data_IF_075713235369
#
_entry.id   IF_075713235369
#
_cell.length_a   1.000
_cell.length_b   1.000
_cell.length_c   1.000
_cell.angle_alpha   90.00
_cell.angle_beta   90.00
_cell.angle_gamma   90.00
#
_symmetry.space_group_name_H-M   'P 1'
#
loop_
_entity.id
_entity.type
_entity.pdbx_description
1 polymer ?
#
# COMPACT_ATOMS: atom_id res chain seq x y z
N UNK A 1 -5.29 -6.16 -4.98
CA UNK A 1 -4.30 -7.17 -5.56
C UNK A 1 -5.01 -7.88 -6.36
N UNK A 2 -5.97 -9.07 -6.00
CA UNK A 2 -6.78 -10.32 -6.85
C UNK A 2 -6.96 -9.98 -8.02
N UNK A 3 -7.57 -8.61 -8.35
CA UNK A 3 -8.17 -7.90 -9.80
C UNK A 3 -7.03 -7.88 -10.55
N UNK A 4 -5.83 -7.26 -10.15
CA UNK A 4 -4.29 -6.95 -10.75
C UNK A 4 -4.35 -8.23 -11.20
N UNK A 5 -4.24 -10.00 -10.13
CA UNK A 5 -3.74 -10.77 -10.78
C UNK A 5 -5.02 -11.53 -12.07
N UNK A 6 -5.63 -10.94 -11.69
CA UNK A 6 -6.91 -11.87 -12.59
C UNK A 6 -6.74 -11.15 -14.38
N UNK A 7 -6.70 -9.62 -14.59
CA UNK A 7 -6.63 -9.18 -15.68
C UNK A 7 -5.06 -8.79 -16.17
N UNK A 8 -5.35 -8.78 -17.78
CA UNK A 8 -3.96 -8.67 -18.44
C UNK A 8 -4.10 -7.11 -19.15
N UNK A 9 -4.98 -6.37 -18.79
CA UNK A 9 -4.97 -5.32 -19.22
C UNK A 9 -4.21 -3.87 -18.37
N UNK A 10 -2.99 -3.47 -18.58
CA UNK A 10 -2.01 -2.55 -18.10
C UNK A 10 -3.25 -1.29 -17.96
N UNK A 11 -4.10 -0.76 -18.67
CA UNK A 11 -4.96 0.08 -17.79
C UNK A 11 -5.44 0.32 -16.76
N UNK A 12 -6.46 -1.10 -16.74
CA UNK A 12 -6.93 -1.35 -15.32
C UNK A 12 -5.65 -1.92 -14.58
N UNK A 13 -4.75 -2.08 -14.16
CA UNK A 13 -3.35 -2.07 -13.19
C UNK A 13 -3.67 -1.01 -12.76
N UNK A 14 -3.56 0.41 -13.97
CA UNK A 14 -3.40 1.18 -13.62
C UNK A 14 -4.24 2.21 -12.87
N UNK A 15 -5.53 2.13 -13.01
CA UNK A 15 -6.78 2.36 -12.17
C UNK A 15 -6.60 1.75 -11.12
N UNK A 16 -6.43 0.61 -10.88
CA UNK A 16 -6.73 -0.29 -9.64
C UNK A 16 -5.09 0.08 -8.32
N UNK A 17 -3.97 0.90 -9.16
CA UNK A 17 -3.34 1.60 -8.33
C UNK A 17 -3.71 3.02 -7.48
N UNK A 18 -4.83 3.65 -9.02
CA UNK A 18 -5.44 4.64 -8.16
C UNK A 18 -6.12 4.68 -6.83
N UNK A 19 -6.96 3.22 -7.07
CA UNK A 19 -8.04 3.10 -6.34
C UNK A 19 -6.90 2.76 -4.97
N UNK A 20 -6.00 2.04 -4.73
CA UNK A 20 -5.09 1.65 -3.91
C UNK A 20 -4.35 2.70 -2.95
N UNK A 21 -4.02 3.48 -3.89
CA UNK A 21 -3.57 5.03 -3.14
C UNK A 21 -4.52 5.38 -2.33
N UNK A 22 -5.81 5.97 -3.04
CA UNK A 22 -7.01 6.50 -2.17
C UNK A 22 -7.48 5.58 -1.20
N UNK A 23 -7.59 4.11 -1.30
CA UNK A 23 -7.61 3.22 0.28
C UNK A 23 -6.37 3.61 1.13
N UNK A 24 -5.22 3.71 0.78
CA UNK A 24 -3.94 4.00 2.17
C UNK A 24 -4.24 5.55 2.21
N UNK A 25 -4.60 6.36 2.20
CA UNK A 25 -5.04 7.99 2.06
C UNK A 25 -6.50 7.45 3.39
N UNK A 26 -7.09 7.26 3.04
CA UNK A 26 -8.43 6.90 3.75
C UNK A 26 -7.65 5.78 5.25
N UNK A 27 -6.54 4.63 4.75
CA UNK A 27 -6.35 4.22 6.20
C UNK A 27 -5.51 4.85 6.64
N UNK A 28 -4.52 6.12 6.36
CA UNK A 28 -3.66 6.35 7.18
C UNK A 28 -4.93 7.73 7.81
N UNK A 29 -5.77 8.51 7.05
CA UNK A 29 -6.91 9.42 7.79
C UNK A 29 -7.54 8.81 9.43
N UNK A 30 -7.66 7.87 9.12
CA UNK A 30 -8.59 7.00 10.30
C UNK A 30 -7.39 6.42 11.10
N UNK A 31 -6.36 6.21 10.96
CA UNK A 31 -5.41 5.63 11.70
C UNK A 31 -5.19 7.31 12.56
N UNK A 32 -4.69 7.88 11.89
CA UNK A 32 -4.31 9.65 12.73
C UNK A 32 -5.63 9.89 13.83
N UNK A 33 -7.17 9.63 13.23
CA UNK A 33 -7.99 10.09 14.43
C UNK A 33 -8.61 8.94 15.26
N UNK A 34 -7.83 8.11 15.21
CA UNK A 34 -7.05 7.18 16.67
C UNK A 34 -5.94 7.40 17.64
N UNK A 35 -5.35 8.20 17.21
CA UNK A 35 -4.20 8.59 17.57
C UNK A 35 -4.64 9.46 18.94
N UNK A 36 -3.62 8.82 20.31
CA UNK A 36 -4.58 9.62 21.40
C UNK A 36 -3.54 11.03 21.71
N UNK A 37 -2.52 11.40 21.07
CA UNK A 37 -2.47 12.91 20.89
C UNK A 37 -3.20 13.65 20.03
N UNK A 38 -4.48 13.19 19.35
CA UNK A 38 -5.39 14.18 18.37
C UNK A 38 -6.26 13.78 19.05
N UNK A 39 -6.52 15.30 19.65
CA UNK A 39 -8.33 15.73 20.32
C UNK A 39 -8.54 17.04 19.45
N UNK A 40 -10.18 16.90 18.75
CA UNK A 40 -10.75 18.02 18.88
C UNK A 40 -10.75 19.59 19.34
N UNK A 41 -10.21 19.53 20.64
CA UNK A 41 -9.98 20.43 21.38
C UNK A 41 -8.51 21.19 21.05
N UNK A 42 -7.08 20.35 20.68
CA UNK A 42 -6.66 20.59 19.97
C UNK A 42 -6.05 21.95 19.37
N UNK A 43 -7.05 21.66 18.37
CA UNK A 43 -7.55 22.76 17.05
C UNK A 43 -7.86 24.32 17.55
N UNK A 44 -7.85 24.15 18.81
CA UNK A 44 -8.74 25.78 19.39
C UNK A 44 -7.54 25.98 20.64
N UNK A 45 -6.63 25.39 20.92
CA UNK A 45 -5.08 25.77 21.72
C UNK A 45 -3.79 25.42 20.96
N UNK A 46 -3.10 26.67 21.47
CA UNK A 46 -1.87 27.19 20.46
C UNK A 46 -0.59 26.44 21.28
N UNK A 47 -0.93 26.11 22.29
CA UNK A 47 0.52 25.26 23.38
C UNK A 47 0.30 24.00 23.21
N UNK A 48 -0.99 23.02 22.76
CA UNK A 48 -1.45 22.25 22.35
C UNK A 48 -0.73 21.51 20.95
N UNK A 49 -0.80 22.62 20.29
CA UNK A 49 -0.36 23.09 18.85
C UNK A 49 1.38 22.25 18.81
N UNK A 50 1.74 23.22 19.79
CA UNK A 50 3.17 23.73 19.48
C UNK A 50 4.05 22.08 20.34
N UNK A 51 3.38 21.97 21.46
CA UNK A 51 4.06 20.94 22.00
C UNK A 51 3.54 19.49 20.83
N UNK A 52 3.49 19.09 19.95
CA UNK A 52 2.52 17.85 19.06
C UNK A 52 3.13 18.48 18.26
N UNK A 53 4.08 19.52 17.59
CA UNK A 53 4.30 20.23 16.47
C UNK A 53 4.97 18.91 15.36
N UNK A 54 5.42 18.03 16.05
CA UNK A 54 6.69 16.87 15.14
C UNK A 54 6.15 15.95 15.07
N UNK A 55 5.06 15.22 15.48
CA UNK A 55 3.77 14.04 15.39
C UNK A 55 3.01 14.89 14.29
N UNK A 56 2.23 16.25 14.27
CA UNK A 56 1.72 17.41 13.23
C UNK A 56 2.33 17.33 12.06
N UNK A 57 3.79 17.53 11.79
CA UNK A 57 4.26 17.73 10.50
C UNK A 57 4.56 16.31 9.98
N UNK A 58 4.75 15.23 10.81
CA UNK A 58 5.35 13.60 10.25
C UNK A 58 3.77 13.54 9.80
N UNK A 59 2.92 13.22 10.22
CA UNK A 59 0.99 13.00 9.77
C UNK A 59 1.10 13.85 8.11
N UNK A 60 1.36 15.31 8.56
CA UNK A 60 1.34 15.92 7.51
C UNK A 60 1.70 15.80 6.05
N UNK A 61 3.05 14.88 6.27
CA UNK A 61 4.41 14.66 5.32
C UNK A 61 3.55 13.04 4.81
N UNK A 62 3.16 12.54 5.37
CA UNK A 62 2.40 11.36 5.26
C UNK A 62 0.99 10.77 4.68
N UNK A 63 0.41 12.55 4.47
CA UNK A 63 -0.83 12.80 3.81
C UNK A 63 -0.66 12.85 2.65
N UNK A 64 0.63 13.97 2.22
CA UNK A 64 0.86 14.25 0.79
C UNK A 64 1.71 13.73 0.22
N UNK A 65 2.31 12.65 0.76
CA UNK A 65 3.13 11.72 0.37
C UNK A 65 2.01 10.79 -0.74
N UNK A 66 1.48 10.03 0.76
CA UNK A 66 0.21 8.88 -0.37
C UNK A 66 -0.79 9.87 -0.61
N UNK A 67 -1.55 10.83 -1.02
CA UNK A 67 -2.69 11.94 -1.90
C UNK A 67 -1.43 11.88 -3.01
N UNK A 68 -0.75 13.16 -2.45
CA UNK A 68 -0.02 13.47 -3.71
C UNK A 68 0.73 12.40 -4.88
N UNK A 69 1.45 11.58 -4.75
CA UNK A 69 2.88 11.00 -4.97
C UNK A 69 2.33 9.80 -5.51
N UNK A 70 1.58 8.74 -4.54
CA UNK A 70 0.72 7.40 -4.62
C UNK A 70 -0.63 7.19 -5.33
N UNK A 71 -1.47 8.43 -5.25
CA UNK A 71 -2.79 8.68 -5.88
C UNK A 71 -2.92 9.15 -6.74
N UNK A 72 -1.61 10.59 -7.53
CA UNK A 72 -1.94 10.94 -8.11
C UNK A 72 -0.49 10.47 -9.23
N UNK A 73 0.58 11.09 -9.00
CA UNK A 73 1.76 11.37 -9.28
C UNK A 73 1.93 10.16 -10.37
N UNK A 74 2.36 8.90 -9.60
CA UNK A 74 2.81 7.62 -10.10
C UNK A 74 1.80 7.15 -11.12
N UNK A 75 0.51 6.96 -11.04
CA UNK A 75 -0.36 6.32 -11.90
C UNK A 75 -0.52 7.38 -12.90
N UNK A 76 -0.79 8.20 -12.46
CA UNK A 76 -0.82 9.43 -14.00
C UNK A 76 0.82 9.35 -14.95
N UNK A 77 1.61 9.25 -14.37
CA UNK A 77 2.89 8.87 -14.89
C UNK A 77 3.04 7.56 -15.83
N UNK A 78 2.31 6.45 -15.20
CA UNK A 78 2.55 5.12 -15.49
C UNK A 78 1.36 5.61 -16.64
N UNK A 79 0.42 6.46 -16.61
CA UNK A 79 -1.11 6.02 -17.34
C UNK A 79 -0.35 6.61 -19.15
N UNK A 80 0.67 7.70 -18.94
CA UNK A 80 1.38 8.26 -19.80
C UNK A 80 2.17 7.37 -20.88
N UNK A 81 2.89 6.31 -19.51
CA UNK A 81 3.57 5.64 -20.29
C UNK A 81 3.00 4.28 -20.72
N UNK A 82 1.40 3.54 -20.63
CA UNK A 82 1.21 2.71 -20.65
C UNK A 82 0.34 3.40 -22.85
N UNK A 83 0.33 4.97 -22.67
CA UNK A 83 -0.79 5.50 -23.77
C UNK A 83 0.26 5.24 -24.78
N UNK A 84 1.85 5.70 -24.58
CA UNK A 84 2.61 6.17 -25.20
C UNK A 84 3.38 4.91 -26.01
N UNK A 85 3.66 3.60 -25.44
CA UNK A 85 4.03 2.66 -25.50
C UNK A 85 3.34 1.66 -26.16
N UNK A 86 1.90 1.98 -26.60
CA UNK A 86 1.08 1.10 -26.85
C UNK A 86 0.42 0.03 -26.34
N UNK A 87 1.19 -0.23 -25.44
CA UNK A 87 1.13 -1.70 -24.33
C UNK A 87 -0.18 -1.47 -23.70
N UNK A 88 -0.81 -2.34 -24.40
CA UNK A 88 -2.40 -2.26 -24.25
C UNK A 88 -2.67 -3.84 -23.23
N UNK A 89 -1.96 -5.16 -23.46
CA UNK A 89 -2.39 -6.28 -23.03
C UNK A 89 -0.58 -6.55 -22.26
N UNK A 90 -0.63 -7.61 -21.20
CA UNK A 90 0.38 -8.51 -20.50
C UNK A 90 -0.19 -9.74 -20.86
N UNK A 91 -0.21 -10.05 -22.37
CA UNK A 91 -0.40 -11.60 -22.84
C UNK A 91 0.80 -12.36 -22.60
N UNK A 92 1.90 -11.86 -21.85
CA UNK A 92 3.26 -12.85 -22.52
C UNK A 92 3.25 -13.38 -20.50
N UNK A 93 2.01 -13.76 -19.83
CA UNK A 93 2.56 -14.31 -18.75
C UNK A 93 2.61 -15.87 -18.64
N UNK A 94 3.19 -16.71 -17.96
CA UNK A 94 3.91 -18.11 -18.05
C UNK A 94 2.43 -19.06 -17.65
N UNK A 95 1.83 -17.75 -16.73
CA UNK A 95 0.19 -18.88 -16.00
C UNK A 95 -0.64 -18.47 -16.38
N UNK A 96 -1.76 -19.05 -16.79
CA UNK A 96 -3.04 -18.83 -16.85
C UNK A 96 -3.36 -18.16 -15.70
N UNK A 97 -4.53 -16.73 -16.32
CA UNK A 97 -4.97 -15.60 -15.39
C UNK A 97 -5.61 -16.56 -13.82
N UNK A 98 -6.27 -17.89 -14.29
CA UNK A 98 -7.08 -18.50 -12.98
C UNK A 98 -6.27 -18.82 -12.11
N UNK A 99 -5.16 -19.19 -12.42
CA UNK A 99 -3.87 -19.85 -11.48
C UNK A 99 -3.15 -18.56 -10.76
N UNK A 100 -3.28 -17.43 -11.48
CA UNK A 100 -2.79 -16.20 -10.41
C UNK A 100 -3.78 -15.57 -9.59
N UNK A 101 -5.05 -15.87 -9.88
CA UNK A 101 -6.39 -15.78 -9.09
C UNK A 101 -6.14 -16.54 -7.85
N UNK A 102 -6.43 -17.61 -7.91
CA UNK A 102 -6.75 -18.90 -7.04
C UNK A 102 -5.34 -18.52 -6.31
N UNK A 103 -3.79 -18.91 -6.93
CA UNK A 103 -3.05 -18.24 -6.33
C UNK A 103 -2.89 -17.01 -5.12
N UNK A 104 -3.26 -16.29 -5.52
CA UNK A 104 -3.57 -14.96 -5.05
C UNK A 104 -4.30 -14.70 -3.64
N UNK A 105 -5.41 -15.90 -3.75
CA UNK A 105 -6.85 -15.64 -2.88
C UNK A 105 -6.44 -16.95 -1.60
N UNK A 106 -5.27 -17.66 -2.14
CA UNK A 106 -4.50 -18.73 -1.15
C UNK A 106 -3.82 -17.87 -0.25
N UNK A 107 -2.75 -16.85 -0.82
CA UNK A 107 -2.25 -16.05 0.21
C UNK A 107 -2.68 -15.39 0.44
N UNK A 108 -3.82 -14.65 0.42
CA UNK A 108 -4.90 -13.47 1.49
C UNK A 108 -5.40 -14.25 2.09
N UNK A 109 -5.38 -15.37 2.10
CA UNK A 109 -6.30 -16.08 3.20
C UNK A 109 -5.21 -16.67 4.17
N UNK A 110 -3.84 -16.91 3.27
CA UNK A 110 -2.78 -17.54 4.45
C UNK A 110 -2.34 -16.31 5.25
N UNK A 111 -2.33 -15.03 4.49
CA UNK A 111 -1.74 -14.03 5.16
C UNK A 111 -2.85 -13.62 6.70
N UNK A 112 -4.36 -13.89 6.43
CA UNK A 112 -5.53 -13.95 7.51
C UNK A 112 -5.15 -15.03 8.49
N UNK A 113 -4.66 -15.92 8.57
CA UNK A 113 -4.37 -17.16 9.21
C UNK A 113 -3.40 -16.71 10.39
N UNK A 114 -2.38 -16.12 9.61
CA UNK A 114 -0.91 -15.98 10.63
C UNK A 114 -1.14 -14.74 11.13
N UNK A 115 -1.68 -13.42 10.73
CA UNK A 115 -2.53 -12.73 11.48
C UNK A 115 -3.64 -12.89 12.95
N UNK A 116 -4.31 -13.81 12.88
CA UNK A 116 -5.36 -14.21 13.89
C UNK A 116 -4.44 -15.80 14.84
N UNK A 117 -3.15 -15.60 14.31
CA UNK A 117 -2.41 -16.65 15.52
C UNK A 117 -1.84 -15.81 16.63
N UNK A 118 -2.47 -16.52 18.18
CA UNK A 118 -2.16 -15.88 18.98
C UNK A 118 -0.63 -15.54 19.47
N UNK A 119 0.22 -14.67 19.12
CA UNK A 119 1.27 -14.72 19.11
C UNK A 119 1.85 -13.83 20.60
N UNK A 120 2.22 -14.13 21.57
CA UNK A 120 1.99 -12.83 22.94
C UNK A 120 2.75 -11.79 22.62
N UNK A 121 4.12 -12.37 21.49
CA UNK A 121 4.56 -11.12 20.98
C UNK A 121 4.37 -10.04 19.89
N UNK A 122 3.25 -10.81 19.37
CA UNK A 122 2.57 -10.15 18.22
C UNK A 122 1.37 -9.08 18.56
N UNK A 123 0.85 -8.67 20.26
CA UNK A 123 0.00 -8.18 20.38
C UNK A 123 -0.30 -7.04 20.59
N UNK A 124 0.71 -6.39 19.95
CA UNK A 124 1.14 -4.81 20.24
C UNK A 124 0.80 -4.45 17.77
N UNK A 125 0.90 -5.35 17.06
CA UNK A 125 0.49 -5.49 15.91
C UNK A 125 -0.90 -5.73 15.78
N UNK A 126 -1.30 -4.34 15.13
CA UNK A 126 -2.91 -4.55 14.28
C UNK A 126 -3.32 -6.04 13.34
N UNK A 127 -3.59 -7.03 13.87
CA UNK A 127 -3.49 -8.26 13.21
C UNK A 127 -4.19 -8.27 11.87
N UNK A 128 -5.50 -7.17 11.42
CA UNK A 128 -5.81 -6.94 10.08
C UNK A 128 -5.28 -6.13 9.02
N UNK A 129 -4.37 -5.21 9.49
CA UNK A 129 -3.44 -4.64 8.41
C UNK A 129 -2.52 -5.59 8.30
N UNK A 130 -1.87 -6.02 9.31
CA UNK A 130 -0.88 -7.27 8.94
C UNK A 130 -1.04 -8.29 8.34
N UNK A 131 -2.18 -8.69 8.32
CA UNK A 131 -2.62 -9.85 7.64
C UNK A 131 -2.72 -9.10 6.17
N UNK A 132 -3.72 -8.20 5.34
CA UNK A 132 -3.39 -7.57 4.46
C UNK A 132 -2.16 -7.18 3.76
N UNK A 133 -1.53 -6.50 4.26
CA UNK A 133 -0.25 -5.95 4.23
C UNK A 133 1.02 -7.11 3.63
N UNK A 134 0.84 -8.26 4.48
CA UNK A 134 1.73 -9.34 4.09
C UNK A 134 1.36 -10.11 2.79
N UNK A 135 -0.14 -10.71 2.43
CA UNK A 135 -0.50 -11.38 1.16
C UNK A 135 -0.36 -9.53 0.00
N UNK A 136 -0.26 -8.29 0.51
CA UNK A 136 -0.26 -7.47 -0.83
C UNK A 136 1.16 -8.14 -1.32
N UNK A 137 2.20 -8.18 -0.12
CA UNK A 137 4.02 -8.05 -0.30
C UNK A 137 3.95 -9.12 -0.87
N UNK A 138 3.35 -10.64 -0.73
CA UNK A 138 4.01 -11.78 -1.20
C UNK A 138 3.11 -12.06 -2.65
N UNK A 139 2.08 -11.74 -3.01
CA UNK A 139 1.35 -11.45 -4.37
C UNK A 139 1.91 -10.51 -5.19
N UNK A 140 2.63 -9.75 -4.58
CA UNK A 140 3.16 -8.81 -5.67
C UNK A 140 4.29 -9.16 -6.19
N UNK A 141 5.07 -10.06 -5.20
CA UNK A 141 6.51 -10.56 -5.20
C UNK A 141 5.95 -11.64 -6.27
N UNK A 142 5.19 -12.33 -6.04
CA UNK A 142 4.67 -13.14 -7.10
C UNK A 142 4.32 -12.81 -8.22
N UNK A 143 3.56 -12.28 -8.77
CA UNK A 143 3.41 -11.20 -10.06
C UNK A 143 4.23 -10.79 -10.25
N UNK A 144 5.36 -10.16 -9.97
CA UNK A 144 6.75 -9.51 -10.67
C UNK A 144 7.66 -10.68 -10.94
N UNK A 145 7.31 -12.07 -10.20
CA UNK A 145 8.83 -13.20 -11.03
C UNK A 145 7.55 -14.08 -12.08
N UNK A 146 6.10 -13.86 -12.40
CA UNK A 146 5.41 -14.68 -13.20
C UNK A 146 5.52 -14.10 -14.55
N UNK A 147 5.59 -12.24 -14.57
CA UNK A 147 5.42 -11.14 -15.20
C UNK A 147 6.74 -11.12 -16.28
N UNK A 148 6.80 -10.88 -17.46
CA UNK A 148 7.78 -10.80 -17.93
C UNK A 148 8.02 -9.10 -18.40
N UNK A 149 6.85 -8.54 -18.83
CA UNK A 149 6.77 -7.05 -19.53
C UNK A 149 7.59 -6.11 -18.41
N UNK A 150 8.75 -5.71 -18.18
CA UNK A 150 8.83 -4.20 -17.56
C UNK A 150 7.97 -3.02 -16.85
N UNK A 151 7.02 -2.88 -17.77
CA UNK A 151 5.45 -2.19 -16.97
C UNK A 151 4.89 -2.94 -16.16
N UNK A 152 4.54 -4.42 -16.22
CA UNK A 152 4.01 -5.16 -15.36
C UNK A 152 4.63 -5.02 -14.14
N UNK A 153 6.18 -5.37 -14.14
CA UNK A 153 6.98 -5.01 -13.04
C UNK A 153 7.38 -4.20 -12.23
N UNK A 154 7.37 -2.75 -12.92
CA UNK A 154 6.97 -1.75 -12.00
C UNK A 154 5.44 -1.65 -11.15
N UNK A 155 4.84 -1.61 -12.16
CA UNK A 155 3.29 -2.34 -11.51
C UNK A 155 3.26 -3.15 -10.09
N UNK A 156 4.27 -4.07 -10.12
CA UNK A 156 3.98 -4.91 -9.50
C UNK A 156 4.80 -4.59 -7.74
N UNK A 157 6.04 -3.75 -8.61
CA UNK A 157 6.94 -3.35 -7.63
C UNK A 157 6.15 -1.83 -6.81
N UNK A 158 5.12 -1.23 -7.36
CA UNK A 158 4.87 -0.04 -6.79
C UNK A 158 3.25 -1.05 -5.65
N UNK A 159 3.04 -1.85 -6.31
CA UNK A 159 2.01 -2.36 -5.36
C UNK A 159 2.73 -3.13 -3.99
N UNK A 160 3.46 -3.81 -4.04
CA UNK A 160 4.99 -4.39 -3.14
C UNK A 160 4.69 -3.46 -2.23
N UNK A 161 5.49 -1.67 -2.71
CA UNK A 161 5.14 -0.39 -2.13
C UNK A 161 5.08 -0.64 -1.41
N UNK A 162 3.19 -0.47 -1.60
CA UNK A 162 1.76 0.05 -0.92
C UNK A 162 1.57 -1.19 0.18
N UNK A 163 2.30 -2.19 -0.29
CA UNK A 163 1.99 -3.36 0.74
C UNK A 163 2.89 -3.13 1.91
N UNK A 164 3.99 -2.63 1.97
CA UNK A 164 5.36 -2.22 2.69
C UNK A 164 4.95 -1.27 3.67
N UNK A 165 4.38 -0.61 3.15
CA UNK A 165 3.83 0.69 3.52
C UNK A 165 2.58 0.38 4.69
N UNK A 166 1.59 -0.28 3.96
CA UNK A 166 0.77 -0.54 4.82
C UNK A 166 1.26 -1.57 6.13
N UNK A 167 1.99 -2.25 5.60
CA UNK A 167 2.91 -3.05 6.82
C UNK A 167 3.44 -2.45 7.93
N UNK A 168 4.30 -1.06 7.72
CA UNK A 168 4.68 -0.54 8.41
C UNK A 168 3.46 0.06 9.56
N UNK A 169 2.63 0.53 9.27
CA UNK A 169 1.22 0.70 9.78
C UNK A 169 0.67 -0.24 10.75
N UNK A 170 1.12 -1.23 10.31
CA UNK A 170 0.69 -2.38 11.36
C UNK A 170 1.66 -2.22 12.41
N UNK A 171 2.83 -2.28 12.33
CA UNK A 171 3.70 -2.75 13.12
C UNK A 171 4.44 -1.26 13.99
N UNK A 172 4.53 0.02 13.42
CA UNK A 172 5.03 0.97 13.94
C UNK A 172 3.65 2.37 14.70
N UNK A 173 3.23 1.77 15.71
CA UNK A 173 2.19 2.88 16.52
C UNK A 173 2.97 3.86 16.30
N UNK A 174 4.42 3.95 16.84
CA UNK A 174 5.12 5.11 17.20
C UNK A 174 6.46 5.59 16.17
N UNK A 175 6.22 4.73 15.34
CA UNK A 175 7.69 5.49 13.95
C UNK A 175 6.80 5.35 12.43
N UNK A 176 5.82 5.80 11.98
CA UNK A 176 5.33 5.87 10.41
C UNK A 176 6.71 6.58 9.92
N UNK A 177 6.85 8.04 10.45
CA UNK A 177 7.97 9.07 9.93
C UNK A 177 9.33 8.12 9.10
N UNK A 178 9.99 7.60 9.89
CA UNK A 178 10.89 7.10 9.47
C UNK A 178 11.15 5.54 8.61
N UNK A 179 10.12 5.14 8.68
CA UNK A 179 9.77 3.87 7.49
C UNK A 179 9.09 4.69 6.43
N UNK A 180 8.46 5.62 6.31
CA UNK A 180 8.53 6.46 5.19
C UNK A 180 9.31 7.35 4.56
N UNK A 181 9.91 7.96 5.11
CA UNK A 181 11.14 8.62 4.91
C UNK A 181 12.11 7.36 4.18
N UNK A 182 12.48 6.05 4.30
CA UNK A 182 12.65 4.91 3.88
C UNK A 182 12.19 4.41 2.65
N UNK A 183 11.13 4.20 2.25
CA UNK A 183 10.77 4.11 1.44
C UNK A 183 10.68 5.19 0.50
N UNK A 184 10.66 6.57 0.65
CA UNK A 184 10.42 7.65 0.19
C UNK A 184 11.81 8.07 -0.73
N UNK A 185 12.72 7.11 -0.05
CA UNK A 185 14.36 7.07 -0.61
C UNK A 185 14.93 5.96 -1.57
N UNK A 186 14.09 5.37 -1.56
CA UNK A 186 14.59 3.87 -2.32
C UNK A 186 13.81 4.14 -3.76
#
# INVERSE_FOLDING_TARGET
>A
MIYIAATSRLAAHVNMLIAQGWLLFFVCLTGFAKEPWFNWTMISNSDAIMANMPHIIGFLFVIVETLIVKAFVIPLFLKKVVKKTHAHRDTDANIPHFYCLFISSIILFAGFLVANIDIPELKLIDPMYFGVSSAIIITSLWLITIKHKVLSNVIGFITMENGIFLFSLSVAKEMPIIVNLGVLLD
#
